data_IF_017592717852
#
_entry.id   IF_017592717852
#
_cell.length_a   1.000
_cell.length_b   1.000
_cell.length_c   1.000
_cell.angle_alpha   90.00
_cell.angle_beta   90.00
_cell.angle_gamma   90.00
#
_symmetry.space_group_name_H-M   'P 1'
#
loop_
_entity.id
_entity.type
_entity.pdbx_description
1 polymer ?
2 non-polymer ?
3 non-polymer ?
4 non-polymer ?
#
# COMPACT_ATOMS: atom_id res chain seq x y z
N UNK A 19 -26.53 38.18 13.05
CA UNK A 19 -25.63 37.84 11.96
C UNK A 19 -25.16 36.38 12.04
N UNK A 20 -25.33 35.78 13.21
CA UNK A 20 -24.98 34.38 13.43
C UNK A 20 -25.47 33.46 12.31
N UNK A 21 -26.77 33.51 12.03
CA UNK A 21 -27.40 32.66 11.00
C UNK A 21 -26.86 32.94 9.60
N UNK A 22 -26.35 34.15 9.39
CA UNK A 22 -25.82 34.54 8.08
C UNK A 22 -24.59 33.70 7.75
N UNK A 23 -23.69 33.57 8.71
CA UNK A 23 -22.51 32.74 8.54
C UNK A 23 -22.86 31.24 8.62
N UNK A 24 -23.80 30.86 9.47
CA UNK A 24 -24.15 29.45 9.63
C UNK A 24 -24.62 28.82 8.31
N UNK A 25 -25.28 29.61 7.47
CA UNK A 25 -25.75 29.08 6.20
C UNK A 25 -24.66 29.10 5.14
N UNK A 26 -23.54 29.75 5.47
CA UNK A 26 -22.32 29.64 4.66
C UNK A 26 -21.57 28.36 5.02
N UNK A 27 -21.14 28.29 6.28
CA UNK A 27 -20.43 27.14 6.83
C UNK A 27 -21.17 25.84 6.55
N UNK A 28 -22.47 25.81 6.79
CA UNK A 28 -23.24 24.58 6.62
C UNK A 28 -23.58 24.26 5.15
N UNK A 29 -23.19 25.14 4.24
CA UNK A 29 -23.50 24.92 2.83
C UNK A 29 -22.65 23.81 2.21
N UNK A 30 -23.10 23.29 1.07
CA UNK A 30 -22.31 22.33 0.31
C UNK A 30 -21.08 23.02 -0.26
N UNK A 31 -21.27 24.21 -0.81
CA UNK A 31 -20.19 25.00 -1.38
C UNK A 31 -18.98 25.04 -0.46
N UNK A 32 -19.23 25.46 0.78
CA UNK A 32 -18.19 25.58 1.79
C UNK A 32 -17.36 24.29 1.89
N UNK A 33 -18.02 23.18 2.18
CA UNK A 33 -17.33 21.89 2.28
C UNK A 33 -16.58 21.54 1.00
N UNK A 34 -17.26 21.63 -0.13
CA UNK A 34 -16.66 21.31 -1.43
C UNK A 34 -15.42 22.14 -1.69
N UNK A 35 -15.46 23.40 -1.30
CA UNK A 35 -14.33 24.30 -1.45
C UNK A 35 -13.13 23.92 -0.58
N UNK A 36 -13.40 23.57 0.67
CA UNK A 36 -12.37 23.14 1.58
C UNK A 36 -11.74 21.84 1.08
N UNK A 37 -12.59 20.85 0.77
CA UNK A 37 -12.09 19.60 0.20
C UNK A 37 -11.27 19.86 -1.04
N UNK A 38 -11.70 20.82 -1.84
CA UNK A 38 -10.94 21.24 -3.00
C UNK A 38 -9.55 21.77 -2.61
N UNK A 39 -9.49 22.64 -1.61
CA UNK A 39 -8.19 23.12 -1.12
C UNK A 39 -7.30 22.04 -0.50
N UNK A 40 -7.87 21.14 0.28
CA UNK A 40 -7.12 20.00 0.82
C UNK A 40 -6.35 19.31 -0.31
N UNK A 41 -7.08 18.87 -1.34
CA UNK A 41 -6.47 18.18 -2.46
C UNK A 41 -5.45 19.06 -3.19
N UNK A 42 -5.70 20.37 -3.24
CA UNK A 42 -4.77 21.26 -3.92
C UNK A 42 -3.48 21.40 -3.12
N UNK A 43 -3.65 21.65 -1.83
CA UNK A 43 -2.56 21.72 -0.87
C UNK A 43 -1.72 20.42 -0.87
N UNK A 44 -2.42 19.29 -0.90
CA UNK A 44 -1.78 17.99 -0.93
C UNK A 44 -0.94 17.81 -2.17
N UNK A 45 -1.53 18.13 -3.32
CA UNK A 45 -0.80 18.04 -4.57
C UNK A 45 0.43 18.93 -4.49
N UNK A 46 0.27 20.11 -3.92
CA UNK A 46 1.37 21.08 -3.90
C UNK A 46 2.48 20.69 -2.90
N UNK A 47 2.11 19.89 -1.90
CA UNK A 47 3.08 19.40 -0.92
C UNK A 47 4.05 18.41 -1.57
N UNK A 48 3.53 17.61 -2.50
CA UNK A 48 4.35 16.64 -3.19
C UNK A 48 5.24 17.29 -4.25
N UNK A 49 4.82 18.44 -4.76
CA UNK A 49 5.60 19.15 -5.75
C UNK A 49 6.72 19.90 -5.08
N UNK A 50 6.46 20.26 -3.83
CA UNK A 50 7.42 20.93 -2.97
C UNK A 50 8.59 20.00 -2.61
N UNK A 51 8.48 18.75 -3.08
CA UNK A 51 9.48 17.71 -2.89
C UNK A 51 10.53 17.76 -3.98
N UNK A 52 10.09 18.09 -5.19
CA UNK A 52 10.95 18.16 -6.36
C UNK A 52 11.93 19.33 -6.26
N UNK A 53 13.23 19.03 -6.34
CA UNK A 53 14.25 20.07 -6.29
C UNK A 53 14.15 20.96 -7.52
N UNK A 54 13.79 20.36 -8.65
CA UNK A 54 13.57 21.07 -9.90
C UNK A 54 12.44 22.10 -9.78
N UNK A 55 11.27 21.63 -9.34
CA UNK A 55 10.10 22.49 -9.18
C UNK A 55 10.39 23.72 -8.32
N UNK A 56 11.16 23.53 -7.25
CA UNK A 56 11.44 24.60 -6.29
C UNK A 56 12.41 25.68 -6.79
N UNK A 57 13.21 25.38 -7.80
CA UNK A 57 14.10 26.39 -8.36
C UNK A 57 13.37 27.20 -9.42
N UNK A 58 12.24 26.67 -9.87
CA UNK A 58 11.38 27.35 -10.82
C UNK A 58 10.29 28.08 -10.05
N UNK A 59 9.25 27.33 -9.70
CA UNK A 59 8.13 27.86 -8.94
C UNK A 59 8.44 28.07 -7.45
N UNK A 60 9.69 28.38 -7.12
CA UNK A 60 10.09 28.63 -5.75
C UNK A 60 9.23 29.61 -4.96
N UNK A 61 9.21 30.87 -5.38
CA UNK A 61 8.44 31.91 -4.70
C UNK A 61 6.93 31.73 -4.86
N UNK A 62 6.51 31.27 -6.04
CA UNK A 62 5.11 30.91 -6.33
C UNK A 62 4.44 30.08 -5.24
N UNK A 63 5.13 29.01 -4.82
CA UNK A 63 4.59 28.05 -3.89
C UNK A 63 4.72 28.53 -2.44
N UNK A 64 5.78 29.27 -2.16
CA UNK A 64 5.99 29.85 -0.84
C UNK A 64 4.82 30.76 -0.45
N UNK A 65 4.27 31.48 -1.43
CA UNK A 65 3.11 32.34 -1.21
C UNK A 65 1.81 31.53 -1.18
N UNK A 66 1.64 30.65 -2.17
CA UNK A 66 0.47 29.77 -2.25
C UNK A 66 0.18 29.06 -0.93
N UNK A 67 1.23 28.70 -0.21
CA UNK A 67 1.10 28.00 1.06
C UNK A 67 0.72 28.91 2.22
N UNK A 68 1.24 30.13 2.24
CA UNK A 68 0.79 31.10 3.24
C UNK A 68 -0.66 31.53 2.97
N UNK A 69 -1.10 31.45 1.72
CA UNK A 69 -2.50 31.78 1.39
C UNK A 69 -3.45 30.73 1.96
N UNK A 70 -3.17 29.46 1.66
CA UNK A 70 -4.03 28.35 2.06
C UNK A 70 -4.24 28.29 3.57
N UNK A 71 -3.18 28.51 4.34
CA UNK A 71 -3.26 28.42 5.80
C UNK A 71 -4.17 29.52 6.37
N UNK A 72 -4.28 30.63 5.66
CA UNK A 72 -5.15 31.72 6.07
C UNK A 72 -6.62 31.30 5.92
N UNK A 73 -7.00 30.90 4.71
CA UNK A 73 -8.30 30.32 4.42
C UNK A 73 -8.70 29.22 5.40
N UNK A 74 -7.73 28.45 5.87
CA UNK A 74 -8.04 27.36 6.76
C UNK A 74 -8.30 27.87 8.15
N UNK A 75 -7.57 28.88 8.54
CA UNK A 75 -7.76 29.44 9.88
C UNK A 75 -9.11 30.12 9.97
N UNK A 76 -9.44 30.86 8.91
CA UNK A 76 -10.77 31.45 8.79
C UNK A 76 -11.82 30.36 8.93
N UNK A 77 -11.64 29.28 8.17
CA UNK A 77 -12.57 28.17 8.20
C UNK A 77 -12.78 27.65 9.62
N UNK A 78 -11.69 27.46 10.36
CA UNK A 78 -11.77 26.87 11.71
C UNK A 78 -12.38 27.86 12.70
N UNK A 79 -12.22 29.15 12.43
CA UNK A 79 -12.82 30.17 13.26
C UNK A 79 -14.34 30.22 13.03
N UNK A 80 -14.73 30.36 11.76
CA UNK A 80 -16.13 30.29 11.36
C UNK A 80 -16.81 29.04 11.93
N UNK A 81 -16.15 27.89 11.80
CA UNK A 81 -16.72 26.65 12.33
C UNK A 81 -16.91 26.72 13.84
N UNK A 82 -16.04 27.43 14.53
CA UNK A 82 -16.11 27.53 15.99
C UNK A 82 -17.33 28.34 16.46
N UNK A 83 -17.56 29.50 15.86
CA UNK A 83 -18.70 30.33 16.26
C UNK A 83 -20.04 29.67 15.94
N UNK A 84 -20.11 28.95 14.82
CA UNK A 84 -21.31 28.19 14.48
C UNK A 84 -21.53 26.98 15.41
N UNK A 85 -20.48 26.56 16.12
CA UNK A 85 -20.58 25.35 16.93
C UNK A 85 -20.23 25.53 18.41
N UNK A 86 -19.46 26.57 18.74
CA UNK A 86 -18.97 26.82 20.10
C UNK A 86 -18.48 25.54 20.80
N UNK A 87 -19.15 25.13 21.88
CA UNK A 87 -18.75 23.97 22.67
C UNK A 87 -18.82 22.63 21.90
N UNK A 88 -19.77 22.50 20.98
CA UNK A 88 -19.89 21.28 20.20
C UNK A 88 -18.64 21.03 19.35
N UNK A 89 -17.99 22.12 18.96
CA UNK A 89 -16.80 22.06 18.12
C UNK A 89 -15.67 21.31 18.84
N UNK A 90 -15.41 21.73 20.07
CA UNK A 90 -14.38 21.14 20.90
C UNK A 90 -14.83 19.86 21.61
N UNK A 91 -15.79 19.15 21.04
CA UNK A 91 -16.20 17.87 21.58
C UNK A 91 -16.37 16.92 20.40
N UNK A 92 -15.94 17.40 19.23
CA UNK A 92 -15.90 16.63 18.00
C UNK A 92 -14.43 16.27 17.74
N UNK A 93 -14.12 14.96 17.75
CA UNK A 93 -12.76 14.46 17.52
C UNK A 93 -12.21 15.03 16.22
N UNK A 94 -13.07 15.03 15.21
CA UNK A 94 -12.68 15.49 13.89
C UNK A 94 -12.37 16.98 13.85
N UNK A 95 -13.10 17.77 14.63
CA UNK A 95 -12.93 19.21 14.61
C UNK A 95 -11.65 19.53 15.34
N UNK A 96 -11.47 18.89 16.49
CA UNK A 96 -10.25 18.95 17.26
C UNK A 96 -9.02 18.61 16.42
N UNK A 97 -9.09 17.52 15.66
CA UNK A 97 -8.02 17.22 14.72
C UNK A 97 -7.79 18.39 13.76
N UNK A 98 -8.84 18.81 13.07
CA UNK A 98 -8.75 19.97 12.17
C UNK A 98 -8.16 21.19 12.86
N UNK A 99 -8.55 21.42 14.09
CA UNK A 99 -8.05 22.55 14.85
C UNK A 99 -6.55 22.42 15.11
N UNK A 100 -6.13 21.32 15.74
CA UNK A 100 -4.72 21.12 16.08
C UNK A 100 -3.83 21.09 14.84
N UNK A 101 -4.30 20.46 13.79
CA UNK A 101 -3.58 20.40 12.53
C UNK A 101 -3.42 21.78 11.90
N UNK A 102 -4.43 22.63 12.01
CA UNK A 102 -4.31 23.97 11.46
C UNK A 102 -3.38 24.79 12.36
N UNK A 103 -3.43 24.53 13.67
CA UNK A 103 -2.58 25.23 14.64
C UNK A 103 -1.09 25.00 14.40
N UNK A 104 -0.69 23.73 14.29
CA UNK A 104 0.68 23.34 13.94
C UNK A 104 1.18 24.10 12.71
N UNK A 105 0.31 24.23 11.71
CA UNK A 105 0.64 24.92 10.49
C UNK A 105 0.87 26.41 10.73
N UNK A 106 0.32 26.92 11.82
CA UNK A 106 0.39 28.35 12.13
C UNK A 106 1.71 28.76 12.75
N UNK A 107 2.28 27.88 13.58
CA UNK A 107 3.62 28.06 14.15
C UNK A 107 4.66 28.40 13.08
N UNK A 108 5.34 29.55 13.24
CA UNK A 108 6.31 30.14 12.30
C UNK A 108 7.28 29.12 11.70
N UNK A 109 7.59 29.30 10.42
CA UNK A 109 8.44 28.38 9.66
C UNK A 109 9.79 28.11 10.34
N UNK A 110 10.31 29.11 11.05
CA UNK A 110 11.61 28.98 11.71
C UNK A 110 11.50 28.58 13.17
N UNK A 111 12.54 28.91 13.95
CA UNK A 111 12.59 28.69 15.40
C UNK A 111 12.53 27.22 15.81
N UNK A 112 12.87 26.96 17.08
CA UNK A 112 12.90 25.63 17.66
C UNK A 112 13.60 24.60 16.78
N UNK A 113 12.86 23.57 16.39
CA UNK A 113 13.34 22.66 15.35
C UNK A 113 12.42 22.71 14.12
N UNK A 114 12.88 22.12 13.02
CA UNK A 114 12.15 22.08 11.76
C UNK A 114 11.07 21.00 11.78
N UNK A 115 11.04 20.21 12.85
CA UNK A 115 10.11 19.10 12.99
C UNK A 115 8.68 19.52 12.70
N UNK A 116 8.31 20.70 13.16
CA UNK A 116 6.99 21.24 12.95
C UNK A 116 6.66 21.43 11.47
N UNK A 117 7.65 21.91 10.70
CA UNK A 117 7.47 22.13 9.27
C UNK A 117 7.09 20.83 8.56
N UNK A 118 7.57 19.72 9.10
CA UNK A 118 7.31 18.42 8.49
C UNK A 118 5.91 18.00 8.91
N UNK A 119 5.57 18.25 10.17
CA UNK A 119 4.23 17.89 10.67
C UNK A 119 3.08 18.54 9.87
N UNK A 120 3.34 19.64 9.19
CA UNK A 120 2.35 20.26 8.33
C UNK A 120 1.63 19.28 7.40
N UNK A 121 2.39 18.40 6.80
CA UNK A 121 1.84 17.48 5.82
C UNK A 121 0.79 16.58 6.46
N UNK A 122 0.77 16.48 7.80
CA UNK A 122 -0.32 15.77 8.49
C UNK A 122 -1.70 16.40 8.22
N UNK A 123 -1.67 17.66 7.79
CA UNK A 123 -2.87 18.36 7.36
C UNK A 123 -3.62 17.60 6.29
N UNK A 124 -2.90 16.83 5.47
CA UNK A 124 -3.56 16.10 4.38
C UNK A 124 -4.48 15.01 4.90
N UNK A 125 -4.44 14.76 6.20
CA UNK A 125 -5.38 13.84 6.82
C UNK A 125 -6.71 14.55 7.01
N UNK A 126 -6.73 15.84 6.69
CA UNK A 126 -7.96 16.61 6.72
C UNK A 126 -8.91 16.05 5.67
N UNK A 127 -8.35 15.45 4.64
CA UNK A 127 -9.15 14.81 3.59
C UNK A 127 -9.98 13.67 4.17
N UNK A 128 -9.55 13.15 5.32
CA UNK A 128 -10.31 12.12 6.03
C UNK A 128 -11.42 12.79 6.82
N UNK A 129 -11.09 13.92 7.42
CA UNK A 129 -12.10 14.72 8.11
C UNK A 129 -13.15 15.25 7.13
N UNK A 130 -12.74 16.17 6.26
CA UNK A 130 -13.66 16.89 5.38
C UNK A 130 -14.54 15.96 4.52
N UNK A 131 -14.02 14.79 4.16
CA UNK A 131 -14.77 13.83 3.35
C UNK A 131 -15.37 12.74 4.21
N UNK A 132 -16.70 12.55 4.15
CA UNK A 132 -17.35 11.40 4.78
C UNK A 132 -16.85 10.12 4.13
N UNK A 133 -17.38 8.95 4.49
CA UNK A 133 -16.90 7.69 3.92
C UNK A 133 -15.47 7.39 4.36
N UNK A 134 -14.58 8.37 4.24
CA UNK A 134 -13.25 8.33 4.86
C UNK A 134 -13.42 8.29 6.37
N UNK A 135 -14.19 9.25 6.90
CA UNK A 135 -14.56 9.26 8.32
C UNK A 135 -15.09 7.91 8.75
N UNK A 136 -15.93 7.32 7.90
CA UNK A 136 -16.55 6.03 8.16
C UNK A 136 -15.55 4.92 8.42
N UNK A 137 -14.56 4.78 7.53
CA UNK A 137 -13.55 3.74 7.65
C UNK A 137 -12.61 3.96 8.84
N UNK A 138 -12.10 5.19 8.97
CA UNK A 138 -11.26 5.52 10.10
C UNK A 138 -12.01 5.14 11.37
N UNK A 139 -13.30 5.52 11.42
CA UNK A 139 -14.17 5.24 12.57
C UNK A 139 -14.38 3.76 12.85
N UNK A 140 -14.55 2.98 11.78
CA UNK A 140 -14.70 1.54 11.94
C UNK A 140 -13.41 0.94 12.46
N UNK A 141 -12.29 1.39 11.90
CA UNK A 141 -10.97 0.89 12.26
C UNK A 141 -10.65 1.19 13.73
N UNK A 142 -10.88 2.42 14.15
CA UNK A 142 -10.62 2.83 15.54
C UNK A 142 -11.50 2.13 16.59
N UNK A 143 -12.76 1.89 16.27
CA UNK A 143 -13.72 1.31 17.22
C UNK A 143 -13.33 -0.12 17.62
N UNK A 144 -12.40 -0.71 16.86
CA UNK A 144 -11.91 -2.04 17.15
C UNK A 144 -10.84 -2.03 18.27
N UNK A 145 -10.19 -0.89 18.46
CA UNK A 145 -9.12 -0.74 19.44
C UNK A 145 -9.49 -1.02 20.91
N UNK A 146 -10.64 -0.51 21.40
CA UNK A 146 -11.03 -0.75 22.80
C UNK A 146 -10.99 -2.21 23.28
N UNK A 147 -11.51 -3.13 22.48
CA UNK A 147 -11.48 -4.53 22.85
C UNK A 147 -10.12 -5.17 22.60
N UNK A 148 -9.07 -4.39 22.77
CA UNK A 148 -7.73 -4.90 22.52
C UNK A 148 -6.83 -4.52 23.69
N UNK A 149 -7.21 -3.46 24.39
CA UNK A 149 -6.34 -2.85 25.40
C UNK A 149 -5.90 -3.82 26.51
N UNK A 150 -6.73 -4.81 26.83
CA UNK A 150 -6.34 -5.80 27.81
C UNK A 150 -5.18 -6.64 27.29
N UNK A 151 -5.25 -7.02 26.01
CA UNK A 151 -4.15 -7.73 25.36
C UNK A 151 -2.95 -6.81 25.11
N UNK A 152 -3.16 -5.63 24.55
CA UNK A 152 -2.09 -4.66 24.39
C UNK A 152 -1.36 -4.40 25.70
N UNK A 153 -2.09 -4.31 26.80
CA UNK A 153 -1.48 -4.12 28.12
C UNK A 153 -0.66 -5.35 28.52
N UNK A 154 -1.22 -6.53 28.31
CA UNK A 154 -0.55 -7.78 28.66
C UNK A 154 0.83 -7.80 27.95
N UNK A 155 0.77 -7.52 26.65
CA UNK A 155 1.89 -7.44 25.75
C UNK A 155 2.97 -6.45 26.21
N UNK A 156 2.54 -5.22 26.47
CA UNK A 156 3.44 -4.20 26.99
C UNK A 156 4.14 -4.61 28.29
N UNK A 157 3.40 -5.22 29.20
CA UNK A 157 3.99 -5.74 30.42
C UNK A 157 5.01 -6.82 30.02
N UNK A 158 4.61 -7.64 29.05
CA UNK A 158 5.45 -8.74 28.57
C UNK A 158 6.78 -8.25 28.00
N UNK A 159 6.74 -7.29 27.09
CA UNK A 159 7.94 -6.69 26.53
C UNK A 159 8.80 -6.13 27.66
N UNK A 160 8.18 -5.32 28.51
CA UNK A 160 8.88 -4.71 29.63
C UNK A 160 9.63 -5.73 30.50
N UNK A 161 9.01 -6.88 30.78
CA UNK A 161 9.67 -7.93 31.55
C UNK A 161 10.80 -8.55 30.74
N UNK A 162 10.55 -8.84 29.47
CA UNK A 162 11.61 -9.42 28.65
C UNK A 162 12.70 -8.41 28.26
N UNK A 163 12.32 -7.18 27.95
CA UNK A 163 13.32 -6.15 27.71
C UNK A 163 14.28 -5.97 28.90
N UNK A 164 13.76 -6.03 30.13
CA UNK A 164 14.64 -5.94 31.30
C UNK A 164 15.55 -7.16 31.41
N UNK A 165 15.04 -8.36 31.15
CA UNK A 165 15.88 -9.57 31.18
C UNK A 165 16.95 -9.52 30.12
N UNK A 166 16.57 -9.12 28.91
CA UNK A 166 17.52 -9.04 27.81
C UNK A 166 18.64 -8.05 28.12
N UNK A 167 18.29 -6.93 28.73
CA UNK A 167 19.26 -5.90 29.05
C UNK A 167 20.29 -6.43 30.02
N UNK A 168 19.87 -7.19 31.03
CA UNK A 168 20.85 -7.64 32.02
C UNK A 168 21.47 -8.98 31.65
N UNK A 169 21.05 -9.56 30.54
CA UNK A 169 21.63 -10.82 30.10
C UNK A 169 22.59 -10.63 28.93
N UNK A 170 22.32 -9.64 28.08
CA UNK A 170 23.07 -9.47 26.84
C UNK A 170 23.66 -8.07 26.60
N UNK A 171 23.44 -7.12 27.51
CA UNK A 171 23.81 -5.73 27.25
C UNK A 171 25.30 -5.49 27.31
N UNK A 172 25.97 -6.25 28.16
CA UNK A 172 27.40 -6.10 28.42
C UNK A 172 28.19 -6.37 27.15
N UNK A 173 27.90 -7.51 26.50
CA UNK A 173 28.68 -7.91 25.34
C UNK A 173 28.01 -7.49 24.07
N UNK A 174 26.80 -6.98 24.19
CA UNK A 174 26.03 -6.54 23.03
C UNK A 174 25.32 -5.21 23.26
N UNK A 175 26.11 -4.16 23.52
CA UNK A 175 25.59 -2.82 23.79
C UNK A 175 24.61 -2.30 22.73
N UNK A 176 24.94 -2.41 21.44
CA UNK A 176 24.12 -1.79 20.40
C UNK A 176 22.70 -2.23 20.44
N UNK A 177 22.49 -3.54 20.67
CA UNK A 177 21.20 -4.22 20.62
C UNK A 177 20.45 -4.35 21.96
N UNK A 178 21.18 -4.39 23.08
CA UNK A 178 20.61 -4.69 24.39
C UNK A 178 21.18 -3.90 25.54
N UNK A 179 21.90 -2.82 25.23
CA UNK A 179 22.65 -2.11 26.24
C UNK A 179 21.80 -1.24 27.16
N UNK A 180 20.57 -0.98 26.73
CA UNK A 180 19.68 0.01 27.33
C UNK A 180 18.29 -0.60 27.31
N UNK A 181 17.45 -0.25 28.29
CA UNK A 181 16.10 -0.77 28.36
C UNK A 181 15.37 -0.50 27.04
N UNK A 182 15.58 0.70 26.52
CA UNK A 182 15.01 1.08 25.25
C UNK A 182 15.62 0.36 24.07
N UNK A 183 16.94 0.17 24.11
CA UNK A 183 17.55 -0.59 23.04
C UNK A 183 16.96 -2.01 23.01
N UNK A 184 16.81 -2.61 24.18
CA UNK A 184 16.16 -3.90 24.29
C UNK A 184 14.69 -3.91 23.81
N UNK A 185 13.95 -2.84 24.08
CA UNK A 185 12.58 -2.74 23.58
C UNK A 185 12.61 -2.78 22.06
N UNK A 186 13.48 -1.94 21.49
CA UNK A 186 13.64 -1.85 20.06
C UNK A 186 14.02 -3.20 19.43
N UNK A 187 15.01 -3.85 20.03
CA UNK A 187 15.49 -5.09 19.44
C UNK A 187 14.38 -6.14 19.52
N UNK A 188 13.69 -6.20 20.66
CA UNK A 188 12.60 -7.18 20.83
C UNK A 188 11.45 -6.92 19.87
N UNK A 189 11.22 -5.66 19.54
CA UNK A 189 10.17 -5.39 18.59
C UNK A 189 10.54 -5.98 17.26
N UNK A 190 11.80 -5.77 16.90
CA UNK A 190 12.33 -6.34 15.67
C UNK A 190 12.19 -7.87 15.66
N UNK A 191 12.51 -8.51 16.78
CA UNK A 191 12.38 -9.96 16.90
C UNK A 191 10.93 -10.35 16.71
N UNK A 192 10.04 -9.55 17.28
CA UNK A 192 8.63 -9.82 17.15
C UNK A 192 8.20 -9.76 15.69
N UNK A 193 8.68 -8.77 14.94
CA UNK A 193 8.37 -8.71 13.50
C UNK A 193 9.12 -9.80 12.73
N UNK A 194 9.98 -10.54 13.45
CA UNK A 194 10.75 -11.67 12.93
C UNK A 194 11.81 -11.29 11.90
N UNK A 195 12.08 -9.99 11.75
CA UNK A 195 13.10 -9.50 10.83
C UNK A 195 14.58 -9.70 11.32
N UNK A 196 15.32 -10.50 10.56
CA UNK A 196 16.69 -10.90 10.86
C UNK A 196 16.87 -11.49 12.25
N UNK A 197 15.80 -11.95 12.90
CA UNK A 197 15.96 -12.36 14.30
C UNK A 197 17.05 -13.47 14.49
N UNK A 198 17.18 -14.40 13.54
CA UNK A 198 18.17 -15.48 13.70
C UNK A 198 19.54 -15.13 13.12
N UNK A 199 19.63 -14.91 11.83
CA UNK A 199 20.89 -14.49 11.25
C UNK A 199 21.47 -13.19 11.81
N UNK A 200 20.62 -12.22 12.10
CA UNK A 200 21.09 -10.94 12.56
C UNK A 200 21.24 -10.85 14.06
N UNK A 201 20.38 -11.51 14.84
CA UNK A 201 20.48 -11.28 16.27
C UNK A 201 20.82 -12.58 17.02
N UNK A 202 20.03 -13.63 16.92
CA UNK A 202 20.23 -14.75 17.85
C UNK A 202 21.44 -15.64 17.50
N UNK A 203 21.73 -15.88 16.22
CA UNK A 203 22.97 -16.62 15.87
C UNK A 203 24.22 -15.86 16.39
N UNK A 204 24.35 -14.54 16.09
CA UNK A 204 25.45 -13.81 16.74
C UNK A 204 25.45 -13.93 18.27
N UNK A 205 24.31 -13.77 18.92
CA UNK A 205 24.26 -13.88 20.36
C UNK A 205 24.72 -15.23 20.89
N UNK A 206 24.45 -16.30 20.14
CA UNK A 206 24.76 -17.64 20.64
C UNK A 206 26.27 -17.94 20.55
N UNK A 207 27.02 -17.10 19.85
CA UNK A 207 28.46 -17.26 19.73
C UNK A 207 29.12 -17.04 21.10
N UNK A 208 28.41 -16.33 21.99
CA UNK A 208 28.88 -16.01 23.33
C UNK A 208 28.02 -16.72 24.38
N UNK A 209 26.74 -16.73 24.11
CA UNK A 209 25.78 -17.29 25.02
C UNK A 209 25.04 -18.38 24.29
N UNK A 210 25.58 -19.61 24.29
CA UNK A 210 25.00 -20.75 23.59
C UNK A 210 23.56 -21.07 23.98
N UNK A 211 23.06 -20.68 25.16
CA UNK A 211 21.67 -21.00 25.50
C UNK A 211 20.72 -19.84 25.24
N UNK A 212 21.18 -18.81 24.54
CA UNK A 212 20.34 -17.65 24.26
C UNK A 212 19.01 -18.05 23.62
N UNK A 213 19.02 -19.19 22.92
CA UNK A 213 17.83 -19.65 22.21
C UNK A 213 16.68 -19.93 23.23
N UNK A 214 17.04 -20.20 24.47
CA UNK A 214 16.08 -20.54 25.52
C UNK A 214 15.29 -19.31 25.84
N UNK A 215 15.89 -18.16 25.55
CA UNK A 215 15.24 -16.88 25.78
C UNK A 215 14.41 -16.47 24.55
N UNK A 216 14.90 -16.72 23.35
CA UNK A 216 14.25 -16.11 22.20
C UNK A 216 13.19 -16.97 21.53
N UNK A 217 13.38 -18.29 21.49
CA UNK A 217 12.34 -19.16 20.96
C UNK A 217 11.05 -19.03 21.80
N UNK A 218 11.10 -19.24 23.13
CA UNK A 218 9.90 -18.91 23.91
C UNK A 218 9.32 -17.52 23.65
N UNK A 219 10.10 -16.45 23.79
CA UNK A 219 9.63 -15.11 23.44
C UNK A 219 8.91 -15.08 22.08
N UNK A 220 9.46 -15.75 21.07
CA UNK A 220 8.83 -15.73 19.76
C UNK A 220 7.50 -16.48 19.78
N UNK A 221 7.48 -17.65 20.42
CA UNK A 221 6.23 -18.42 20.55
C UNK A 221 5.16 -17.60 21.23
N UNK A 222 5.41 -17.14 22.45
CA UNK A 222 4.42 -16.34 23.17
C UNK A 222 3.92 -15.12 22.40
N UNK A 223 4.86 -14.30 21.94
CA UNK A 223 4.50 -13.07 21.22
C UNK A 223 3.78 -13.40 19.90
N UNK A 224 4.10 -14.53 19.27
CA UNK A 224 3.42 -14.89 18.03
C UNK A 224 2.01 -15.36 18.34
N UNK A 225 1.93 -16.24 19.34
CA UNK A 225 0.67 -16.79 19.80
C UNK A 225 -0.34 -15.71 20.13
N UNK A 226 0.05 -14.80 21.02
CA UNK A 226 -0.77 -13.63 21.32
C UNK A 226 -1.21 -12.85 20.09
N UNK A 227 -0.30 -12.51 19.19
CA UNK A 227 -0.70 -11.85 17.96
C UNK A 227 -1.82 -12.60 17.23
N UNK A 228 -1.70 -13.91 17.11
CA UNK A 228 -2.70 -14.70 16.38
C UNK A 228 -4.05 -14.58 17.08
N UNK A 229 -4.05 -14.68 18.40
CA UNK A 229 -5.27 -14.50 19.17
C UNK A 229 -5.88 -13.11 19.02
N UNK A 230 -5.04 -12.07 19.11
CA UNK A 230 -5.48 -10.70 18.90
C UNK A 230 -6.25 -10.58 17.59
N UNK A 231 -5.78 -11.26 16.55
CA UNK A 231 -6.43 -11.22 15.25
C UNK A 231 -7.74 -12.02 15.24
N UNK A 232 -7.70 -13.21 15.84
CA UNK A 232 -8.90 -14.03 16.01
C UNK A 232 -10.01 -13.21 16.68
N UNK A 233 -9.67 -12.57 17.81
CA UNK A 233 -10.54 -11.63 18.50
C UNK A 233 -11.32 -10.78 17.52
N UNK A 234 -10.61 -9.92 16.80
CA UNK A 234 -11.23 -9.00 15.84
C UNK A 234 -12.12 -9.70 14.80
N UNK A 235 -11.73 -10.89 14.35
CA UNK A 235 -12.56 -11.61 13.37
C UNK A 235 -13.85 -12.20 13.94
N UNK A 236 -13.75 -12.92 15.07
CA UNK A 236 -14.94 -13.51 15.67
C UNK A 236 -15.89 -12.45 16.20
N UNK A 237 -15.36 -11.40 16.80
CA UNK A 237 -16.20 -10.35 17.38
C UNK A 237 -16.99 -9.55 16.35
N UNK A 238 -16.40 -9.31 15.17
CA UNK A 238 -17.11 -8.62 14.10
C UNK A 238 -18.26 -9.46 13.57
N UNK A 239 -18.01 -10.76 13.43
CA UNK A 239 -19.04 -11.72 13.05
C UNK A 239 -20.11 -11.89 14.13
N UNK B 19 -25.52 -16.17 -44.08
CA UNK B 19 -24.34 -16.95 -43.76
C UNK B 19 -23.96 -16.83 -42.28
N UNK B 20 -24.51 -15.81 -41.61
CA UNK B 20 -24.26 -15.57 -40.19
C UNK B 20 -24.33 -16.82 -39.33
N UNK B 21 -25.44 -17.54 -39.39
CA UNK B 21 -25.67 -18.75 -38.60
C UNK B 21 -24.68 -19.89 -38.91
N UNK B 22 -24.14 -19.88 -40.13
CA UNK B 22 -23.20 -20.92 -40.55
C UNK B 22 -21.95 -20.88 -39.67
N UNK B 23 -21.42 -19.68 -39.49
CA UNK B 23 -20.26 -19.47 -38.62
C UNK B 23 -20.64 -19.55 -37.13
N UNK B 24 -21.82 -19.05 -36.75
CA UNK B 24 -22.25 -19.08 -35.35
C UNK B 24 -22.29 -20.49 -34.78
N UNK B 25 -22.58 -21.49 -35.62
CA UNK B 25 -22.63 -22.87 -35.14
C UNK B 25 -21.23 -23.49 -35.15
N UNK B 26 -20.28 -22.80 -35.76
CA UNK B 26 -18.86 -23.16 -35.64
C UNK B 26 -18.27 -22.61 -34.33
N UNK B 27 -18.27 -21.29 -34.21
CA UNK B 27 -17.81 -20.58 -33.03
C UNK B 27 -18.43 -21.12 -31.74
N UNK B 28 -19.74 -21.29 -31.75
CA UNK B 28 -20.41 -21.72 -30.53
C UNK B 28 -20.29 -23.22 -30.26
N UNK B 29 -19.60 -23.94 -31.13
CA UNK B 29 -19.50 -25.39 -30.96
C UNK B 29 -18.60 -25.78 -29.81
N UNK B 30 -18.70 -27.03 -29.39
CA UNK B 30 -17.82 -27.61 -28.40
C UNK B 30 -16.41 -27.71 -28.99
N UNK B 31 -16.34 -28.19 -30.24
CA UNK B 31 -15.06 -28.29 -30.96
C UNK B 31 -14.21 -27.04 -30.89
N UNK B 32 -14.82 -25.93 -31.29
CA UNK B 32 -14.15 -24.64 -31.38
C UNK B 32 -13.40 -24.32 -30.08
N UNK B 33 -14.14 -24.26 -28.98
CA UNK B 33 -13.51 -23.95 -27.71
C UNK B 33 -12.43 -24.99 -27.35
N UNK B 34 -12.73 -26.28 -27.48
CA UNK B 34 -11.75 -27.33 -27.16
C UNK B 34 -10.45 -27.15 -27.95
N UNK B 35 -10.59 -26.78 -29.21
CA UNK B 35 -9.45 -26.53 -30.09
C UNK B 35 -8.62 -25.31 -29.66
N UNK B 36 -9.28 -24.23 -29.30
CA UNK B 36 -8.61 -23.04 -28.79
C UNK B 36 -7.89 -23.36 -27.50
N UNK B 37 -8.61 -23.95 -26.53
CA UNK B 37 -8.00 -24.36 -25.27
C UNK B 37 -6.78 -25.23 -25.52
N UNK B 38 -6.88 -26.08 -26.55
CA UNK B 38 -5.76 -26.89 -26.99
C UNK B 38 -4.56 -26.03 -27.45
N UNK B 39 -4.82 -25.03 -28.28
CA UNK B 39 -3.76 -24.11 -28.72
C UNK B 39 -3.15 -23.29 -27.58
N UNK B 40 -3.99 -22.79 -26.67
CA UNK B 40 -3.50 -22.09 -25.48
C UNK B 40 -2.42 -22.94 -24.81
N UNK B 41 -2.77 -24.16 -24.45
CA UNK B 41 -1.84 -25.07 -23.81
C UNK B 41 -0.62 -25.37 -24.67
N UNK B 42 -0.81 -25.44 -25.98
CA UNK B 42 0.28 -25.75 -26.90
C UNK B 42 1.23 -24.55 -27.02
N UNK B 43 0.65 -23.38 -27.20
CA UNK B 43 1.36 -22.12 -27.20
C UNK B 43 2.12 -21.94 -25.86
N UNK B 44 1.43 -22.21 -24.76
CA UNK B 44 1.99 -22.08 -23.44
C UNK B 44 3.20 -22.95 -23.23
N UNK B 45 3.07 -24.22 -23.58
CA UNK B 45 4.19 -25.13 -23.48
C UNK B 45 5.35 -24.62 -24.30
N UNK B 46 5.06 -24.15 -25.52
CA UNK B 46 6.12 -23.75 -26.45
C UNK B 46 6.81 -22.45 -26.01
N UNK B 47 6.11 -21.65 -25.24
CA UNK B 47 6.67 -20.41 -24.73
C UNK B 47 7.73 -20.72 -23.67
N UNK B 48 7.55 -21.82 -22.94
CA UNK B 48 8.56 -22.22 -21.98
C UNK B 48 9.77 -22.89 -22.62
N UNK B 49 9.58 -23.49 -23.78
CA UNK B 49 10.70 -24.12 -24.49
C UNK B 49 11.52 -23.07 -25.21
N UNK B 50 10.88 -21.95 -25.54
CA UNK B 50 11.55 -20.83 -26.18
C UNK B 50 12.53 -20.17 -25.22
N UNK B 51 12.55 -20.66 -23.98
CA UNK B 51 13.44 -20.20 -22.92
C UNK B 51 14.80 -20.90 -22.95
N UNK B 52 14.78 -22.18 -23.30
CA UNK B 52 15.96 -23.02 -23.35
C UNK B 52 16.91 -22.55 -24.45
N UNK B 53 18.13 -22.18 -24.07
CA UNK B 53 19.12 -21.74 -25.04
C UNK B 53 19.47 -22.88 -25.96
N UNK B 54 19.47 -24.08 -25.40
CA UNK B 54 19.69 -25.32 -26.13
C UNK B 54 18.63 -25.58 -27.21
N UNK B 55 17.37 -25.57 -26.81
CA UNK B 55 16.25 -25.79 -27.72
C UNK B 55 16.24 -24.86 -28.94
N UNK B 56 16.59 -23.59 -28.72
CA UNK B 56 16.54 -22.58 -29.78
C UNK B 56 17.65 -22.70 -30.84
N UNK B 57 18.74 -23.38 -30.51
CA UNK B 57 19.82 -23.58 -31.48
C UNK B 57 19.51 -24.80 -32.33
N UNK B 58 18.57 -25.61 -31.85
CA UNK B 58 18.09 -26.76 -32.57
C UNK B 58 16.81 -26.41 -33.32
N UNK B 59 15.71 -26.44 -32.59
CA UNK B 59 14.40 -26.10 -33.13
C UNK B 59 14.15 -24.60 -33.28
N UNK B 60 15.20 -23.82 -33.52
CA UNK B 60 15.08 -22.39 -33.74
C UNK B 60 14.04 -21.92 -34.75
N UNK B 61 14.23 -22.28 -36.02
CA UNK B 61 13.31 -21.86 -37.08
C UNK B 61 11.94 -22.54 -36.96
N UNK B 62 11.95 -23.81 -36.55
CA UNK B 62 10.74 -24.58 -36.24
C UNK B 62 9.73 -23.81 -35.39
N UNK B 63 10.24 -23.21 -34.31
CA UNK B 63 9.40 -22.55 -33.32
C UNK B 63 9.02 -21.15 -33.76
N UNK B 64 9.92 -20.48 -34.47
CA UNK B 64 9.67 -19.15 -34.99
C UNK B 64 8.45 -19.14 -35.91
N UNK B 65 8.28 -20.21 -36.66
CA UNK B 65 7.13 -20.35 -37.55
C UNK B 65 5.87 -20.78 -36.79
N UNK B 66 6.01 -21.78 -35.92
CA UNK B 66 4.90 -22.27 -35.10
C UNK B 66 4.17 -21.16 -34.37
N UNK B 67 4.90 -20.14 -33.94
CA UNK B 67 4.32 -19.02 -33.23
C UNK B 67 3.59 -18.02 -34.13
N UNK B 68 4.12 -17.80 -35.32
CA UNK B 68 3.42 -16.97 -36.29
C UNK B 68 2.13 -17.66 -36.78
N UNK B 69 2.10 -18.98 -36.76
CA UNK B 69 0.88 -19.71 -37.12
C UNK B 69 -0.19 -19.47 -36.07
N UNK B 70 0.16 -19.73 -34.81
CA UNK B 70 -0.80 -19.66 -33.72
C UNK B 70 -1.48 -18.29 -33.62
N UNK B 71 -0.71 -17.22 -33.81
CA UNK B 71 -1.26 -15.88 -33.68
C UNK B 71 -2.31 -15.60 -34.76
N UNK B 72 -2.17 -16.27 -35.90
CA UNK B 72 -3.13 -16.13 -36.99
C UNK B 72 -4.48 -16.77 -36.61
N UNK B 73 -4.43 -18.06 -36.26
CA UNK B 73 -5.58 -18.78 -35.75
C UNK B 73 -6.31 -18.02 -34.64
N UNK B 74 -5.55 -17.28 -33.85
CA UNK B 74 -6.14 -16.57 -32.73
C UNK B 74 -6.80 -15.31 -33.17
N UNK B 75 -6.28 -14.70 -34.21
CA UNK B 75 -6.89 -13.47 -34.72
C UNK B 75 -8.17 -13.82 -35.45
N UNK B 76 -8.12 -14.87 -36.27
CA UNK B 76 -9.30 -15.43 -36.92
C UNK B 76 -10.36 -15.71 -35.86
N UNK B 77 -9.93 -16.39 -34.80
CA UNK B 77 -10.83 -16.73 -33.72
C UNK B 77 -11.52 -15.49 -33.17
N UNK B 78 -10.77 -14.43 -32.93
CA UNK B 78 -11.32 -13.22 -32.29
C UNK B 78 -12.22 -12.48 -33.29
N UNK B 79 -11.94 -12.63 -34.57
CA UNK B 79 -12.76 -11.99 -35.58
C UNK B 79 -14.12 -12.70 -35.68
N UNK B 80 -14.07 -14.03 -35.89
CA UNK B 80 -15.26 -14.86 -35.87
C UNK B 80 -16.08 -14.62 -34.61
N UNK B 81 -15.44 -14.57 -33.45
CA UNK B 81 -16.14 -14.29 -32.21
C UNK B 81 -16.83 -12.92 -32.22
N UNK B 82 -16.24 -11.95 -32.93
CA UNK B 82 -16.83 -10.62 -33.00
C UNK B 82 -18.12 -10.58 -33.83
N UNK B 83 -18.13 -11.21 -35.00
CA UNK B 83 -19.35 -11.21 -35.83
C UNK B 83 -20.52 -11.94 -35.17
N UNK B 84 -20.23 -13.03 -34.49
CA UNK B 84 -21.24 -13.76 -33.74
C UNK B 84 -21.72 -12.98 -32.51
N UNK B 85 -20.97 -11.99 -32.05
CA UNK B 85 -21.35 -11.32 -30.81
C UNK B 85 -21.50 -9.80 -30.93
N UNK B 86 -20.86 -9.20 -31.93
CA UNK B 86 -20.83 -7.73 -32.13
C UNK B 86 -20.65 -6.92 -30.83
N UNK B 87 -21.64 -6.12 -30.47
CA UNK B 87 -21.54 -5.23 -29.30
C UNK B 87 -21.39 -6.00 -27.98
N UNK B 88 -22.00 -7.18 -27.89
CA UNK B 88 -21.89 -7.99 -26.69
C UNK B 88 -20.44 -8.41 -26.45
N UNK B 89 -19.68 -8.54 -27.54
CA UNK B 89 -18.29 -8.95 -27.44
C UNK B 89 -17.50 -7.90 -26.67
N UNK B 90 -17.67 -6.63 -27.07
CA UNK B 90 -17.00 -5.51 -26.43
C UNK B 90 -17.66 -5.01 -25.16
N UNK B 91 -18.40 -5.87 -24.46
CA UNK B 91 -18.96 -5.50 -23.17
C UNK B 91 -18.78 -6.69 -22.24
N UNK B 92 -18.00 -7.66 -22.72
CA UNK B 92 -17.59 -8.84 -21.96
C UNK B 92 -16.13 -8.64 -21.56
N UNK B 93 -15.86 -8.58 -20.25
CA UNK B 93 -14.49 -8.37 -19.75
C UNK B 93 -13.53 -9.37 -20.35
N UNK B 94 -13.96 -10.63 -20.38
CA UNK B 94 -13.11 -11.71 -20.85
C UNK B 94 -12.75 -11.57 -22.32
N UNK B 95 -13.69 -11.07 -23.10
CA UNK B 95 -13.48 -10.96 -24.54
C UNK B 95 -12.53 -9.80 -24.79
N UNK B 96 -12.78 -8.70 -24.12
CA UNK B 96 -11.90 -7.54 -24.16
C UNK B 96 -10.47 -7.96 -23.83
N UNK B 97 -10.29 -8.75 -22.76
CA UNK B 97 -8.98 -9.30 -22.46
C UNK B 97 -8.40 -10.09 -23.64
N UNK B 98 -9.14 -11.08 -24.11
CA UNK B 98 -8.76 -11.89 -25.26
C UNK B 98 -8.37 -11.04 -26.46
N UNK B 99 -9.15 -9.99 -26.68
CA UNK B 99 -8.89 -9.08 -27.77
C UNK B 99 -7.56 -8.34 -27.55
N UNK B 100 -7.43 -7.66 -26.41
CA UNK B 100 -6.22 -6.87 -26.15
C UNK B 100 -4.99 -7.74 -26.12
N UNK B 101 -5.11 -8.92 -25.54
CA UNK B 101 -4.01 -9.88 -25.49
C UNK B 101 -3.61 -10.38 -26.88
N UNK B 102 -4.57 -10.60 -27.77
CA UNK B 102 -4.23 -11.02 -29.12
C UNK B 102 -3.62 -9.83 -29.87
N UNK B 103 -4.11 -8.62 -29.58
CA UNK B 103 -3.61 -7.40 -30.22
C UNK B 103 -2.13 -7.11 -29.91
N UNK B 104 -1.77 -7.15 -28.62
CA UNK B 104 -0.37 -7.03 -28.19
C UNK B 104 0.51 -8.00 -28.98
N UNK B 105 0.01 -9.20 -29.17
CA UNK B 105 0.70 -10.24 -29.91
C UNK B 105 0.85 -9.88 -31.39
N UNK B 106 -0.02 -9.00 -31.87
CA UNK B 106 -0.04 -8.66 -33.29
C UNK B 106 1.04 -7.65 -33.64
N UNK B 107 1.28 -6.71 -32.72
CA UNK B 107 2.38 -5.75 -32.84
C UNK B 107 3.72 -6.41 -33.16
N UNK B 108 4.31 -6.01 -34.31
CA UNK B 108 5.54 -6.55 -34.91
C UNK B 108 6.66 -6.80 -33.91
N UNK B 109 7.40 -7.89 -34.12
CA UNK B 109 8.45 -8.34 -33.21
C UNK B 109 9.49 -7.27 -32.89
N UNK B 110 9.75 -6.38 -33.85
CA UNK B 110 10.75 -5.34 -33.68
C UNK B 110 10.12 -4.02 -33.21
N UNK B 111 10.82 -2.91 -33.48
CA UNK B 111 10.35 -1.55 -33.19
C UNK B 111 10.12 -1.26 -31.70
N UNK B 112 9.96 0.02 -31.39
CA UNK B 112 9.75 0.51 -30.03
C UNK B 112 10.69 -0.10 -29.00
N UNK B 113 10.12 -0.80 -28.03
CA UNK B 113 10.93 -1.62 -27.13
C UNK B 113 10.51 -3.10 -27.26
N UNK B 114 11.33 -3.98 -26.69
CA UNK B 114 11.10 -5.41 -26.70
C UNK B 114 10.05 -5.79 -25.65
N UNK B 115 9.65 -4.82 -24.84
CA UNK B 115 8.69 -5.05 -23.77
C UNK B 115 7.45 -5.78 -24.27
N UNK B 116 6.97 -5.38 -25.44
CA UNK B 116 5.79 -5.99 -26.03
C UNK B 116 5.99 -7.48 -26.27
N UNK B 117 7.20 -7.85 -26.71
CA UNK B 117 7.54 -9.24 -26.97
C UNK B 117 7.39 -10.06 -25.69
N UNK B 118 7.60 -9.41 -24.56
CA UNK B 118 7.51 -10.10 -23.28
C UNK B 118 6.06 -10.17 -22.90
N UNK B 119 5.34 -9.08 -23.13
CA UNK B 119 3.92 -9.04 -22.78
C UNK B 119 3.09 -10.14 -23.46
N UNK B 120 3.57 -10.65 -24.59
CA UNK B 120 2.93 -11.78 -25.26
C UNK B 120 2.59 -12.94 -24.32
N UNK B 121 3.50 -13.29 -23.45
CA UNK B 121 3.29 -14.46 -22.60
C UNK B 121 2.07 -14.26 -21.70
N UNK B 122 1.62 -13.01 -21.52
CA UNK B 122 0.34 -12.75 -20.82
C UNK B 122 -0.83 -13.42 -21.52
N UNK B 123 -0.63 -13.76 -22.79
CA UNK B 123 -1.59 -14.53 -23.53
C UNK B 123 -1.96 -15.78 -22.81
N UNK B 124 -1.05 -16.39 -22.05
CA UNK B 124 -1.37 -17.64 -21.38
C UNK B 124 -2.44 -17.49 -20.29
N UNK B 125 -2.82 -16.25 -19.99
CA UNK B 125 -3.92 -16.02 -19.06
C UNK B 125 -5.24 -16.27 -19.81
N UNK B 126 -5.12 -16.52 -21.09
CA UNK B 126 -6.29 -16.86 -21.83
C UNK B 126 -6.83 -18.15 -21.24
N UNK B 127 -5.94 -19.05 -20.89
CA UNK B 127 -6.37 -20.33 -20.32
C UNK B 127 -7.37 -20.11 -19.18
N UNK B 128 -7.38 -18.92 -18.61
CA UNK B 128 -8.35 -18.55 -17.57
C UNK B 128 -9.67 -18.19 -18.23
N UNK B 129 -9.57 -17.48 -19.35
CA UNK B 129 -10.75 -17.14 -20.14
C UNK B 129 -11.42 -18.38 -20.72
N UNK B 130 -10.73 -19.03 -21.66
CA UNK B 130 -11.29 -20.13 -22.44
C UNK B 130 -11.86 -21.26 -21.58
N UNK B 131 -11.27 -21.46 -20.41
CA UNK B 131 -11.68 -22.50 -19.48
C UNK B 131 -12.57 -21.95 -18.39
N UNK B 132 -13.80 -22.47 -18.25
CA UNK B 132 -14.66 -22.11 -17.11
C UNK B 132 -13.98 -22.55 -15.81
N UNK B 133 -14.63 -22.39 -14.66
CA UNK B 133 -14.01 -22.78 -13.39
C UNK B 133 -12.80 -21.90 -13.06
N UNK B 134 -11.90 -21.71 -14.03
CA UNK B 134 -10.87 -20.69 -13.91
C UNK B 134 -11.52 -19.32 -13.84
N UNK B 135 -12.39 -19.03 -14.81
CA UNK B 135 -13.19 -17.80 -14.79
C UNK B 135 -13.86 -17.64 -13.43
N UNK B 136 -14.41 -18.75 -12.94
CA UNK B 136 -15.16 -18.77 -11.70
C UNK B 136 -14.34 -18.21 -10.54
N UNK B 137 -13.13 -18.75 -10.38
CA UNK B 137 -12.21 -18.35 -9.30
C UNK B 137 -11.72 -16.92 -9.44
N UNK B 138 -11.23 -16.58 -10.63
CA UNK B 138 -10.78 -15.22 -10.89
C UNK B 138 -11.89 -14.25 -10.52
N UNK B 139 -13.10 -14.59 -10.95
CA UNK B 139 -14.31 -13.81 -10.74
C UNK B 139 -14.65 -13.63 -9.27
N UNK B 140 -14.48 -14.70 -8.50
CA UNK B 140 -14.70 -14.65 -7.06
C UNK B 140 -13.65 -13.76 -6.40
N UNK B 141 -12.39 -13.91 -6.83
CA UNK B 141 -11.30 -13.13 -6.24
C UNK B 141 -11.49 -11.65 -6.47
N UNK B 142 -11.81 -11.28 -7.71
CA UNK B 142 -12.06 -9.90 -8.09
C UNK B 142 -13.27 -9.24 -7.38
N UNK B 143 -14.34 -9.99 -7.14
CA UNK B 143 -15.54 -9.42 -6.55
C UNK B 143 -15.29 -8.93 -5.12
N UNK B 144 -14.18 -9.35 -4.54
CA UNK B 144 -13.81 -8.94 -3.19
C UNK B 144 -13.20 -7.53 -3.15
N UNK B 145 -12.65 -7.10 -4.28
CA UNK B 145 -11.95 -5.81 -4.41
C UNK B 145 -12.80 -4.57 -4.08
N UNK B 146 -14.05 -4.48 -4.58
CA UNK B 146 -14.89 -3.32 -4.29
C UNK B 146 -15.01 -2.92 -2.82
N UNK B 147 -15.23 -3.90 -1.96
CA UNK B 147 -15.36 -3.61 -0.54
C UNK B 147 -14.03 -3.41 0.14
N UNK B 148 -13.07 -2.87 -0.60
CA UNK B 148 -11.72 -2.67 -0.10
C UNK B 148 -11.24 -1.28 -0.46
N UNK B 149 -11.83 -0.73 -1.51
CA UNK B 149 -11.35 0.51 -2.11
C UNK B 149 -11.28 1.66 -1.11
N UNK B 150 -12.16 1.68 -0.12
CA UNK B 150 -12.10 2.71 0.89
C UNK B 150 -10.84 2.59 1.75
N UNK B 151 -10.52 1.36 2.14
CA UNK B 151 -9.30 1.07 2.90
C UNK B 151 -8.04 1.24 1.99
N UNK B 152 -8.06 0.68 0.78
CA UNK B 152 -6.99 0.94 -0.18
C UNK B 152 -6.77 2.44 -0.38
N UNK B 153 -7.85 3.21 -0.42
CA UNK B 153 -7.78 4.67 -0.56
C UNK B 153 -7.15 5.30 0.66
N UNK B 154 -7.59 4.85 1.84
CA UNK B 154 -7.09 5.40 3.09
C UNK B 154 -5.57 5.23 3.09
N UNK B 155 -5.17 3.98 2.86
CA UNK B 155 -3.79 3.52 2.83
C UNK B 155 -2.91 4.31 1.90
N UNK B 156 -3.37 4.44 0.66
CA UNK B 156 -2.67 5.25 -0.31
C UNK B 156 -2.45 6.69 0.14
N UNK B 157 -3.46 7.29 0.77
CA UNK B 157 -3.31 8.63 1.31
C UNK B 157 -2.21 8.59 2.37
N UNK B 158 -2.29 7.57 3.20
CA UNK B 158 -1.38 7.36 4.30
C UNK B 158 0.08 7.26 3.84
N UNK B 159 0.33 6.42 2.84
CA UNK B 159 1.65 6.27 2.26
C UNK B 159 2.13 7.60 1.76
N UNK B 160 1.30 8.24 0.94
CA UNK B 160 1.59 9.55 0.39
C UNK B 160 1.98 10.58 1.46
N UNK B 161 1.30 10.59 2.59
CA UNK B 161 1.63 11.53 3.65
C UNK B 161 2.98 11.18 4.27
N UNK B 162 3.17 9.90 4.55
CA UNK B 162 4.41 9.44 5.15
C UNK B 162 5.58 9.45 4.14
N UNK B 163 5.32 9.10 2.89
CA UNK B 163 6.33 9.23 1.86
C UNK B 163 6.87 10.67 1.75
N UNK B 164 5.98 11.67 1.80
CA UNK B 164 6.42 13.07 1.73
C UNK B 164 7.25 13.46 2.96
N UNK B 165 6.85 13.02 4.13
CA UNK B 165 7.62 13.25 5.36
C UNK B 165 9.00 12.59 5.36
N UNK B 166 9.06 11.34 4.94
CA UNK B 166 10.34 10.62 4.89
C UNK B 166 11.33 11.34 3.95
N UNK B 167 10.80 11.83 2.83
CA UNK B 167 11.63 12.50 1.86
C UNK B 167 12.27 13.73 2.47
N UNK B 168 11.51 14.49 3.24
CA UNK B 168 12.10 15.72 3.74
C UNK B 168 12.78 15.53 5.09
N UNK B 169 12.72 14.32 5.62
CA UNK B 169 13.37 14.01 6.88
C UNK B 169 14.63 13.17 6.70
N UNK B 170 14.66 12.32 5.67
CA UNK B 170 15.76 11.38 5.50
C UNK B 170 16.46 11.39 4.13
N UNK B 171 15.96 12.20 3.18
CA UNK B 171 16.43 12.17 1.81
C UNK B 171 17.79 12.78 1.58
N UNK B 172 18.12 13.77 2.40
CA UNK B 172 19.38 14.51 2.29
C UNK B 172 20.55 13.56 2.54
N UNK B 173 20.47 12.78 3.64
CA UNK B 173 21.58 11.94 4.05
C UNK B 173 21.42 10.53 3.59
N UNK B 174 20.26 10.23 3.05
CA UNK B 174 19.96 8.90 2.58
C UNK B 174 19.25 8.96 1.24
N UNK B 175 19.94 9.49 0.22
CA UNK B 175 19.39 9.65 -1.12
C UNK B 175 18.82 8.35 -1.70
N UNK B 176 19.53 7.23 -1.61
CA UNK B 176 19.12 5.97 -2.26
C UNK B 176 17.72 5.54 -1.84
N UNK B 177 17.41 5.70 -0.55
CA UNK B 177 16.17 5.22 0.08
C UNK B 177 15.02 6.25 0.19
N UNK B 178 15.34 7.55 0.25
CA UNK B 178 14.36 8.57 0.56
C UNK B 178 14.56 9.84 -0.23
N UNK B 179 15.39 9.80 -1.26
CA UNK B 179 15.77 11.03 -1.91
C UNK B 179 14.69 11.64 -2.75
N UNK B 180 13.67 10.83 -3.04
CA UNK B 180 12.64 11.13 -4.01
C UNK B 180 11.31 10.64 -3.48
N UNK B 181 10.22 11.33 -3.82
CA UNK B 181 8.90 10.93 -3.34
C UNK B 181 8.66 9.46 -3.64
N UNK B 182 8.99 9.06 -4.86
CA UNK B 182 8.88 7.68 -5.27
C UNK B 182 9.89 6.77 -4.60
N UNK B 183 11.11 7.24 -4.40
CA UNK B 183 12.05 6.42 -3.66
C UNK B 183 11.50 6.16 -2.26
N UNK B 184 10.94 7.20 -1.65
CA UNK B 184 10.28 7.02 -0.37
C UNK B 184 9.08 6.07 -0.42
N UNK B 185 8.32 6.11 -1.52
CA UNK B 185 7.19 5.17 -1.64
C UNK B 185 7.67 3.74 -1.62
N UNK B 186 8.67 3.46 -2.46
CA UNK B 186 9.28 2.13 -2.57
C UNK B 186 9.82 1.65 -1.22
N UNK B 187 10.53 2.53 -0.52
CA UNK B 187 11.15 2.09 0.72
C UNK B 187 10.06 1.76 1.75
N UNK B 188 9.05 2.62 1.82
CA UNK B 188 7.94 2.43 2.75
C UNK B 188 7.14 1.16 2.45
N UNK B 189 7.05 0.83 1.17
CA UNK B 189 6.37 -0.40 0.84
C UNK B 189 7.17 -1.55 1.39
N UNK B 190 8.49 -1.50 1.17
CA UNK B 190 9.39 -2.53 1.71
C UNK B 190 9.26 -2.61 3.23
N UNK B 191 9.22 -1.45 3.90
CA UNK B 191 9.03 -1.44 5.35
C UNK B 191 7.70 -2.09 5.69
N UNK B 192 6.71 -1.85 4.86
CA UNK B 192 5.41 -2.44 5.12
C UNK B 192 5.48 -3.97 5.04
N UNK B 193 6.17 -4.51 4.03
CA UNK B 193 6.36 -5.97 3.95
C UNK B 193 7.29 -6.49 5.05
N UNK B 194 7.85 -5.53 5.79
CA UNK B 194 8.72 -5.75 6.93
C UNK B 194 10.05 -6.37 6.57
N UNK B 195 10.39 -6.40 5.28
CA UNK B 195 11.67 -6.94 4.80
C UNK B 195 12.91 -6.04 5.06
N UNK B 196 13.82 -6.54 5.89
CA UNK B 196 15.02 -5.83 6.35
C UNK B 196 14.72 -4.50 6.99
N UNK B 197 13.49 -4.25 7.44
CA UNK B 197 13.18 -2.89 7.88
C UNK B 197 14.13 -2.38 9.04
N UNK B 198 14.54 -3.23 9.96
CA UNK B 198 15.41 -2.74 11.05
C UNK B 198 16.90 -2.84 10.70
N UNK B 199 17.40 -4.05 10.43
CA UNK B 199 18.80 -4.17 10.03
C UNK B 199 19.14 -3.39 8.77
N UNK B 200 18.26 -3.38 7.79
CA UNK B 200 18.59 -2.74 6.54
C UNK B 200 18.28 -1.25 6.48
N UNK B 201 17.23 -0.80 7.16
CA UNK B 201 16.82 0.59 7.02
C UNK B 201 16.85 1.40 8.31
N UNK B 202 16.14 1.00 9.36
CA UNK B 202 15.97 1.91 10.48
C UNK B 202 17.23 1.93 11.36
N UNK B 203 17.87 0.79 11.56
CA UNK B 203 19.12 0.81 12.33
C UNK B 203 20.17 1.72 11.63
N UNK B 204 20.44 1.54 10.31
CA UNK B 204 21.31 2.53 9.65
C UNK B 204 20.82 3.96 9.82
N UNK B 205 19.52 4.22 9.61
CA UNK B 205 18.99 5.57 9.75
C UNK B 205 19.23 6.16 11.15
N UNK B 206 19.20 5.32 12.18
CA UNK B 206 19.28 5.88 13.52
C UNK B 206 20.71 6.29 13.86
N UNK B 207 21.67 5.89 13.04
CA UNK B 207 23.06 6.26 13.27
C UNK B 207 23.25 7.78 13.07
N UNK B 208 22.30 8.41 12.38
CA UNK B 208 22.29 9.83 12.10
C UNK B 208 21.13 10.55 12.81
N UNK B 209 19.99 9.87 12.80
CA UNK B 209 18.77 10.40 13.38
C UNK B 209 18.32 9.42 14.45
N UNK B 210 18.83 9.60 15.68
CA UNK B 210 18.56 8.71 16.82
C UNK B 210 17.06 8.54 17.12
N UNK B 211 16.20 9.48 16.71
CA UNK B 211 14.77 9.33 16.97
C UNK B 211 13.97 8.82 15.77
N UNK B 212 14.63 8.33 14.73
CA UNK B 212 13.96 7.86 13.52
C UNK B 212 12.90 6.80 13.85
N UNK B 213 13.09 6.12 14.97
CA UNK B 213 12.19 5.05 15.37
C UNK B 213 10.77 5.60 15.64
N UNK B 214 10.68 6.89 15.93
CA UNK B 214 9.41 7.54 16.25
C UNK B 214 8.58 7.65 14.99
N UNK B 215 9.26 7.62 13.86
CA UNK B 215 8.60 7.68 12.55
C UNK B 215 8.22 6.26 12.07
N UNK B 216 9.05 5.27 12.33
CA UNK B 216 8.84 3.97 11.72
C UNK B 216 8.03 2.96 12.56
N UNK B 217 8.21 2.95 13.87
CA UNK B 217 7.39 2.04 14.69
C UNK B 217 5.90 2.41 14.54
N UNK B 218 5.50 3.69 14.81
CA UNK B 218 4.11 4.05 14.48
C UNK B 218 3.69 3.69 13.07
N UNK B 219 4.42 4.10 12.03
CA UNK B 219 4.10 3.67 10.66
C UNK B 219 3.85 2.15 10.58
N UNK B 220 4.67 1.35 11.25
CA UNK B 220 4.49 -0.11 11.17
C UNK B 220 3.20 -0.57 11.86
N UNK B 221 2.94 -0.01 13.04
CA UNK B 221 1.72 -0.34 13.76
C UNK B 221 0.49 -0.04 12.89
N UNK B 222 0.34 1.22 12.47
CA UNK B 222 -0.80 1.60 11.63
C UNK B 222 -0.97 0.75 10.36
N UNK B 223 0.10 0.63 9.57
CA UNK B 223 0.07 -0.11 8.32
C UNK B 223 -0.21 -1.60 8.58
N UNK B 224 0.22 -2.13 9.72
CA UNK B 224 -0.05 -3.53 10.05
C UNK B 224 -1.49 -3.72 10.50
N UNK B 225 -1.90 -2.81 11.39
CA UNK B 225 -3.25 -2.78 11.91
C UNK B 225 -4.29 -2.77 10.80
N UNK B 226 -4.18 -1.78 9.91
CA UNK B 226 -5.03 -1.71 8.73
C UNK B 226 -5.01 -2.98 7.90
N UNK B 227 -3.84 -3.51 7.59
CA UNK B 227 -3.78 -4.79 6.90
C UNK B 227 -4.57 -5.88 7.63
N UNK B 228 -4.43 -5.96 8.95
CA UNK B 228 -5.14 -7.00 9.70
C UNK B 228 -6.64 -6.81 9.55
N UNK B 229 -7.11 -5.57 9.67
CA UNK B 229 -8.53 -5.28 9.43
C UNK B 229 -8.97 -5.59 8.01
N UNK B 230 -8.18 -5.17 7.02
CA UNK B 230 -8.48 -5.45 5.62
C UNK B 230 -8.80 -6.92 5.43
N UNK B 231 -8.05 -7.79 6.09
CA UNK B 231 -8.27 -9.22 5.99
C UNK B 231 -9.53 -9.66 6.71
N UNK B 232 -9.73 -9.14 7.92
CA UNK B 232 -10.93 -9.42 8.70
C UNK B 232 -12.17 -9.13 7.86
N UNK B 233 -12.22 -7.94 7.28
CA UNK B 233 -13.24 -7.55 6.31
C UNK B 233 -13.62 -8.70 5.40
N UNK B 234 -12.69 -9.11 4.56
CA UNK B 234 -12.93 -10.18 3.60
C UNK B 234 -13.46 -11.47 4.23
N UNK B 235 -13.02 -11.83 5.44
CA UNK B 235 -13.52 -13.06 6.06
C UNK B 235 -14.95 -13.01 6.57
N UNK B 236 -15.28 -12.01 7.38
CA UNK B 236 -16.64 -11.89 7.91
C UNK B 236 -17.67 -11.59 6.80
N UNK B 237 -17.28 -10.72 5.88
CA UNK B 237 -18.18 -10.30 4.80
C UNK B 237 -18.51 -11.45 3.84
N UNK B 238 -17.55 -12.35 3.63
CA UNK B 238 -17.72 -13.51 2.77
C UNK B 238 -18.77 -14.45 3.36
N UNK B 239 -18.77 -14.54 4.68
CA UNK B 239 -19.78 -15.32 5.39
C UNK B 239 -21.19 -14.75 5.19
#
# INVERSE_FOLDING_TARGET
>A
MDYKDDDDKGSLVPRGSHMYLRITNIVESSFFTKFIIYLIVLNGITMGLETSKTFMQSFGVYTTLFNQIVITIFTIEIILRIYVHRISFFKDPWSLFDFFVVAISLVPTSSGFEILRVLRVLGLFRLVTAVPQMRKIVSALISVIPGMLSVIALMTLFFYIFAIMATQLFGERFPEWFGTLGESFYTLFQVMTLESWSMGIVRPLMEVYPYAWVFFIPFIFVVTFVMINLVVAICVDAMAILNQKEEQHIIDEVQSHEDNINNEIIKLREEIVELKELIKTSLKN
>B
MDYKDDDDKGSLVPRGSHMYLRITNIVESSFFTKFIIYLIVLNGITMGLETSKTFMQSFGVYTTLFNQIVITIFTIEIILRIYVHRISFFKDPWSLFDFFVVAISLVPTSSGFEILRVLRVLGLFRLVTAVPQMRKIVSALISVIPGMLSVIALMTLFFYIFAIMATQLFGERFPEWFGTLGESFYTLFQVMTLESWSMGIVRPLMEVYPYAWVFFIPFIFVVTFVMINLVVAICVDAMAILNQKEEQHIIDEVQSHEDNINNEIIKLREEIVELKELIKTSLKN
#
